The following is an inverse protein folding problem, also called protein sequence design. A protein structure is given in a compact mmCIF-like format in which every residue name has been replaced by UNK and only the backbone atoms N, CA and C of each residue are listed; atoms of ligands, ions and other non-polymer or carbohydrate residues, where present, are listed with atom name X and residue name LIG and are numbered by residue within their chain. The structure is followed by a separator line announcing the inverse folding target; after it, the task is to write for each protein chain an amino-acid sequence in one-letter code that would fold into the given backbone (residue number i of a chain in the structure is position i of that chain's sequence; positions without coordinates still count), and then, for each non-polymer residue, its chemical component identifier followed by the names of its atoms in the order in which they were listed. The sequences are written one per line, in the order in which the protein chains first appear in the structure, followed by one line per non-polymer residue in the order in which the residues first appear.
data_IF_775494050078
#
_entry.id   IF_775494050078
#
_cell.length_a   1.000
_cell.length_b   1.000
_cell.length_c   1.000
_cell.angle_alpha   90.00
_cell.angle_beta   90.00
_cell.angle_gamma   90.00
#
_symmetry.space_group_name_H-M   'P 1'
#
loop_
_entity.id
_entity.type
_entity.pdbx_description
1 polymer ?
#
# COMPACT_ATOMS: atom_id res chain seq x y z
N UNK A 1 -14.83 -0.89 11.25
CA UNK A 1 -15.43 -2.17 11.04
C UNK A 1 -13.46 -2.81 11.92
N UNK A 2 -13.64 -3.90 12.00
CA UNK A 2 -12.15 -4.29 12.65
C UNK A 2 -11.32 -4.61 11.48
N UNK A 3 -9.77 -3.95 11.30
CA UNK A 3 -9.52 -4.23 10.41
C UNK A 3 -8.70 -5.82 10.41
N UNK A 4 -8.63 -5.97 9.03
CA UNK A 4 -7.99 -7.91 8.41
C UNK A 4 -6.85 -7.49 9.17
N UNK A 5 -6.18 -8.94 9.87
CA UNK A 5 -5.07 -9.21 10.06
C UNK A 5 -3.77 -9.20 8.75
N UNK A 6 -4.70 -9.84 7.87
CA UNK A 6 -3.52 -9.73 6.25
C UNK A 6 -4.54 -8.92 4.80
N UNK A 7 -3.64 -8.24 4.38
CA UNK A 7 -4.29 -7.79 3.11
C UNK A 7 -3.11 -8.30 1.64
N UNK A 8 -3.90 -8.31 0.91
CA UNK A 8 -2.89 -8.46 -0.35
C UNK A 8 -2.93 -7.54 -1.33
N UNK A 9 -1.45 -6.88 -1.66
CA UNK A 9 -1.93 -5.53 -3.27
C UNK A 9 -1.10 -6.27 -3.80
N UNK A 10 -1.49 -6.07 -5.32
CA UNK A 10 -0.77 -6.28 -6.80
C UNK A 10 -1.42 -5.63 -7.62
N UNK A 11 -0.75 -5.45 -8.76
CA UNK A 11 -1.57 -5.42 -10.29
C UNK A 11 -2.19 -6.97 -10.37
N UNK A 12 -3.27 -7.10 -11.19
CA UNK A 12 -4.01 -7.95 -11.94
C UNK A 12 -2.38 -9.47 -12.24
N UNK A 13 -1.13 -9.09 -12.85
CA UNK A 13 0.05 -9.58 -13.17
C UNK A 13 0.59 -10.23 -11.97
N UNK A 14 0.72 -9.19 -10.59
CA UNK A 14 1.61 -9.63 -9.18
C UNK A 14 0.31 -10.89 -8.64
N UNK A 15 -0.70 -11.30 -8.80
CA UNK A 15 -1.73 -12.25 -8.29
C UNK A 15 -1.86 -13.22 -9.29
N UNK A 16 -1.42 -12.98 -10.84
CA UNK A 16 -1.57 -14.68 -11.44
C UNK A 16 -0.58 -14.97 -11.70
N UNK A 17 0.98 -13.91 -10.83
CA UNK A 17 2.01 -14.39 -11.07
C UNK A 17 3.03 -15.06 -9.47
N UNK A 18 1.37 -14.96 -8.51
CA UNK A 18 2.24 -15.11 -6.73
C UNK A 18 3.39 -14.15 -6.11
N UNK A 19 3.39 -13.05 -7.06
CA UNK A 19 4.37 -12.41 -6.47
C UNK A 19 3.48 -10.85 -5.47
N UNK A 20 2.44 -10.96 -5.78
CA UNK A 20 1.24 -10.25 -4.75
C UNK A 20 1.66 -9.71 -3.52
N UNK A 21 2.16 -8.32 -2.60
CA UNK A 21 2.77 -8.17 -1.82
C UNK A 21 1.80 -8.59 -0.63
N UNK A 22 2.39 -9.13 0.18
CA UNK A 22 1.40 -9.73 1.62
C UNK A 22 1.49 -8.25 2.75
N UNK A 23 0.84 -8.39 3.18
CA UNK A 23 0.92 -7.30 4.26
C UNK A 23 0.45 -7.67 5.88
N UNK A 24 0.89 -7.31 6.94
CA UNK A 24 0.34 -8.06 8.26
C UNK A 24 -0.30 -6.78 9.06
N UNK A 25 -0.80 -7.01 10.11
CA UNK A 25 -1.46 -6.04 10.99
C UNK A 25 -0.40 -5.81 11.90
N UNK A 26 0.52 -5.26 12.34
CA UNK A 26 1.23 -5.18 13.40
C UNK A 26 1.01 -4.50 15.14
N UNK A 27 0.16 -3.58 14.71
CA UNK A 27 -0.79 -2.58 15.58
C UNK A 27 -2.37 -2.37 15.33
N UNK A 28 -2.90 -2.08 15.73
CA UNK A 28 -4.44 -1.80 14.90
C UNK A 28 -3.93 -0.14 14.26
N UNK A 29 -2.83 0.36 13.97
CA UNK A 29 -2.49 1.92 13.58
C UNK A 29 -1.80 1.47 12.15
N UNK A 30 -1.30 0.16 11.50
CA UNK A 30 -0.50 -0.26 10.19
C UNK A 30 0.00 -1.56 10.07
N UNK A 31 -0.60 -2.00 8.79
CA UNK A 31 0.14 -2.96 8.34
C UNK A 31 1.85 -2.79 7.60
N UNK A 32 2.63 -3.99 7.88
CA UNK A 32 3.80 -3.90 7.42
C UNK A 32 3.77 -4.89 6.38
N UNK A 33 4.83 -4.63 5.17
CA UNK A 33 5.05 -6.02 4.18
C UNK A 33 6.18 -6.75 4.96
N UNK A 34 6.08 -7.83 4.91
CA UNK A 34 7.14 -8.67 4.88
C UNK A 34 8.43 -9.06 3.74
N UNK A 35 7.80 -8.70 2.47
CA UNK A 35 8.68 -9.19 1.28
C UNK A 35 9.54 -8.14 1.07
N UNK A 36 9.78 -7.06 1.92
CA UNK A 36 10.55 -6.19 1.10
C UNK A 36 9.81 -5.11 -0.15
N UNK A 37 10.15 -4.31 -0.72
CA UNK A 37 9.50 -3.47 -1.49
C UNK A 37 10.24 -3.29 -2.71
N UNK A 38 9.36 -2.79 -3.50
CA UNK A 38 10.07 -3.23 -5.24
C UNK A 38 11.48 -2.86 -5.09
N UNK A 39 11.92 -1.55 -4.42
CA UNK A 39 13.36 -1.53 -4.31
C UNK A 39 14.66 -1.83 -3.56
N UNK A 40 14.02 -2.25 -2.82
CA UNK A 40 14.73 -3.45 -1.54
C UNK A 40 15.56 -2.52 -0.59
N UNK A 41 15.12 -1.63 -0.52
CA UNK A 41 16.20 -0.78 0.69
C UNK A 41 16.04 -1.29 1.90
N UNK A 42 17.55 -1.45 2.61
CA UNK A 42 17.38 -2.15 4.09
C UNK A 42 16.37 -1.62 5.07
N UNK A 43 15.38 -2.32 5.64
CA UNK A 43 14.72 -1.84 6.43
C UNK A 43 13.28 -1.20 5.96
N UNK A 44 13.32 -0.88 4.68
CA UNK A 44 11.88 -0.52 3.91
C UNK A 44 11.11 -1.18 4.11
N UNK A 45 9.78 -0.56 4.30
CA UNK A 45 8.19 -0.78 4.30
C UNK A 45 7.13 -0.12 3.49
N UNK A 46 6.39 -1.20 3.29
CA UNK A 46 5.07 -0.38 3.42
C UNK A 46 3.79 0.23 4.28
N UNK A 47 3.36 1.27 4.56
CA UNK A 47 2.61 1.47 5.55
C UNK A 47 1.92 2.41 4.90
N UNK A 48 0.30 2.00 5.26
CA UNK A 48 -1.41 3.11 5.27
C UNK A 48 -0.93 4.08 5.98
N UNK A 49 -1.15 5.36 4.71
CA UNK A 49 -1.69 6.55 5.94
C UNK A 49 -2.86 7.03 5.09
N UNK A 50 -3.98 7.74 6.20
CA UNK A 50 -5.11 8.81 5.73
C UNK A 50 -4.64 9.75 5.44
N UNK A 51 -4.82 10.80 3.96
CA UNK A 51 -4.58 11.88 3.96
C UNK A 51 -6.21 12.62 3.16
N UNK A 52 -6.17 13.61 3.73
CA UNK A 52 -7.37 13.96 3.39
C UNK A 52 -6.99 15.67 1.91
N UNK A 53 -7.55 15.18 0.95
CA UNK A 53 -7.85 16.36 -0.01
C UNK A 53 -8.62 16.91 -0.80
N UNK A 54 -9.31 18.10 -0.64
CA UNK A 54 -10.14 18.89 -1.23
C UNK A 54 -11.84 17.95 -0.72
N UNK A 55 -11.43 17.53 0.65
CA UNK A 55 -12.40 16.94 1.70
C UNK A 55 -12.95 15.44 1.26
N UNK A 56 -12.35 14.84 0.12
CA UNK A 56 -12.43 13.96 0.28
C UNK A 56 -10.80 12.62 0.90
N UNK A 57 -11.15 11.84 1.94
CA UNK A 57 -10.48 11.06 2.11
C UNK A 57 -9.56 9.80 1.45
N UNK A 58 -8.64 10.13 1.36
CA UNK A 58 -8.09 8.97 0.34
C UNK A 58 -6.84 8.06 1.40
N UNK A 59 -6.92 6.73 1.19
CA UNK A 59 -5.90 5.47 1.56
C UNK A 59 -4.60 5.87 0.93
N UNK A 60 -3.46 5.71 1.32
CA UNK A 60 -2.17 5.59 0.49
C UNK A 60 -1.43 4.97 1.18
N UNK A 61 -0.60 3.81 0.04
CA UNK A 61 0.23 3.04 0.62
C UNK A 61 1.35 3.90 -0.03
N UNK A 62 2.51 3.48 1.44
CA UNK A 62 3.36 4.53 1.56
C UNK A 62 4.83 3.42 1.53
N UNK A 63 5.94 3.32 0.58
CA UNK A 63 7.36 2.76 1.19
C UNK A 63 8.09 3.97 1.63
N UNK A 64 8.27 3.09 3.01
CA UNK A 64 9.12 4.22 4.37
C UNK A 64 10.31 3.31 5.00
N UNK A 65 10.23 3.75 6.31
CA UNK A 65 11.04 2.91 7.29
C UNK A 65 10.62 3.77 8.88
N UNK A 66 10.83 2.01 9.75
CA UNK A 66 10.16 2.17 10.99
C UNK A 66 11.41 2.43 11.56
N UNK A 67 11.73 3.59 12.36
CA UNK A 67 12.97 3.78 13.07
C UNK A 67 12.48 2.99 14.29
N UNK A 68 13.84 3.01 15.09
CA UNK A 68 13.71 1.90 16.34
C UNK A 68 12.83 2.72 17.22
N UNK A 69 12.82 3.62 17.31
CA UNK A 69 11.68 4.83 18.50
C UNK A 69 10.48 4.24 17.92
N UNK A 70 10.04 3.75 16.78
CA UNK A 70 8.69 3.37 16.43
C UNK A 70 7.80 4.68 15.80
N UNK A 71 9.33 5.55 15.10
CA UNK A 71 8.60 6.59 14.06
C UNK A 71 8.74 6.50 12.76
N UNK A 72 7.91 7.18 12.04
CA UNK A 72 8.02 6.46 10.35
C UNK A 72 8.03 7.75 9.75
N UNK A 73 9.20 6.88 8.71
CA UNK A 73 9.80 7.90 7.86
C UNK A 73 9.43 7.36 6.15
N UNK A 74 8.04 8.69 5.83
CA UNK A 74 7.63 8.29 4.62
C UNK A 74 8.37 8.88 3.62
N UNK A 75 9.13 7.62 2.61
CA UNK A 75 9.85 7.75 1.28
C UNK A 75 9.04 8.50 0.46
N UNK A 76 8.21 7.53 -0.48
CA UNK A 76 7.46 7.81 -1.04
C UNK A 76 6.10 7.08 -1.00
N UNK A 77 4.60 7.99 -2.10
CA UNK A 77 3.81 7.11 -2.11
C UNK A 77 3.64 6.52 -2.93
N UNK A 78 2.83 5.06 -3.30
CA UNK A 78 3.11 3.95 -4.35
C UNK A 78 1.58 4.02 -4.73
N UNK A 79 0.50 3.66 -4.04
CA UNK A 79 -0.70 3.32 -4.46
C UNK A 79 -1.83 3.97 -3.70
N UNK A 80 -2.71 4.45 -4.37
CA UNK A 80 -3.92 5.05 -3.45
C UNK A 80 -5.41 4.63 -3.62
N UNK A 81 -6.49 4.75 -2.80
CA UNK A 81 -7.76 4.45 -2.80
C UNK A 81 -8.33 5.25 -2.11
N UNK A 82 -10.03 5.84 -2.33
CA UNK A 82 -10.49 6.35 -1.65
C UNK A 82 -11.94 5.45 -1.46
N UNK A 83 -11.59 3.79 -1.65
CA UNK A 83 -12.70 2.94 -1.51
C UNK A 83 -12.72 2.65 0.35
N UNK A 84 -13.25 2.16 1.13
CA UNK A 84 -13.89 1.39 2.15
C UNK A 84 -13.27 -0.03 1.81
N UNK A 85 -11.65 0.03 1.42
CA UNK A 85 -10.90 -1.28 1.75
C UNK A 85 -10.68 -1.91 2.24
N UNK A 86 -11.09 -2.22 3.44
CA UNK A 86 -11.53 -2.97 5.10
C UNK A 86 -12.76 -3.94 4.62
N UNK A 87 -13.51 -3.96 4.04
CA UNK A 87 -14.05 -4.92 3.61
C UNK A 87 -13.66 -6.32 2.43
N UNK A 88 -13.79 -7.30 2.87
CA UNK A 88 -13.57 -8.18 1.96
C UNK A 88 -13.63 -8.15 0.33
N UNK A 89 -12.92 -8.77 -0.30
CA UNK A 89 -12.87 -8.51 -1.73
C UNK A 89 -11.71 -7.93 -2.75
N UNK A 90 -12.29 -7.36 -3.56
CA UNK A 90 -11.54 -6.79 -4.80
C UNK A 90 -11.67 -5.10 -4.91
N UNK A 91 -10.63 -4.48 -4.57
CA UNK A 91 -10.43 -3.08 -4.67
C UNK A 91 -9.85 -2.57 -5.64
N UNK A 92 -9.99 -1.25 -6.30
CA UNK A 92 -9.66 -0.49 -7.00
C UNK A 92 -8.67 0.16 -6.74
N UNK A 93 -7.16 0.45 -7.07
CA UNK A 93 -6.02 1.29 -6.54
C UNK A 93 -5.50 1.74 -7.64
N UNK A 94 -5.34 3.28 -7.35
CA UNK A 94 -4.33 3.90 -8.27
C UNK A 94 -3.04 4.21 -8.04
N UNK A 95 -2.18 3.80 -9.14
CA UNK A 95 -0.74 3.61 -8.89
C UNK A 95 -0.17 4.84 -9.06
N UNK A 96 0.74 5.46 -7.94
CA UNK A 96 1.49 6.62 -8.43
C UNK A 96 2.79 5.89 -9.51
N UNK A 97 2.61 7.26 -10.50
CA UNK A 97 3.44 7.02 -11.63
C UNK A 97 4.94 7.84 -11.44
N UNK A 98 4.92 8.61 -10.72
CA UNK A 98 6.06 9.57 -9.99
C UNK A 98 6.71 9.18 -8.97
N UNK A 99 6.64 7.64 -8.75
CA UNK A 99 7.53 7.08 -7.73
C UNK A 99 8.83 6.91 -8.07
N UNK A 100 10.01 6.96 -7.32
CA UNK A 100 11.09 6.55 -7.56
C UNK A 100 11.35 5.25 -7.81
N UNK A 101 12.20 5.12 -8.37
CA UNK A 101 12.94 3.40 -8.60
C UNK A 101 14.40 3.46 -7.48
N UNK A 102 15.29 4.82 -7.87
CA UNK A 102 16.47 5.34 -7.49
C UNK A 102 16.73 4.90 -6.09
N UNK A 103 15.65 5.00 -5.54
CA UNK A 103 15.64 5.14 -3.99
C UNK A 103 16.66 6.25 -3.58
N UNK A 104 16.70 7.26 -4.32
CA UNK A 104 16.62 8.70 -3.59
C UNK A 104 15.82 9.38 -3.32
N UNK A 105 16.11 10.43 -2.07
CA UNK A 105 14.79 10.71 -1.02
C UNK A 105 14.41 11.72 -1.75
N UNK A 106 14.06 11.64 -3.53
CA UNK A 106 13.55 12.54 -3.86
C UNK A 106 12.16 12.61 -3.44
N UNK A 107 10.91 13.50 -2.67
CA UNK A 107 9.79 13.13 -2.25
C UNK A 107 9.01 13.06 -3.49
N UNK A 108 8.94 11.74 -3.71
CA UNK A 108 7.82 11.61 -4.38
C UNK A 108 6.38 11.88 -3.57
N UNK A 109 6.05 12.86 -4.56
CA UNK A 109 4.52 13.20 -3.91
C UNK A 109 3.44 12.80 -4.70
N UNK A 110 2.41 12.44 -4.47
CA UNK A 110 1.14 12.23 -5.31
C UNK A 110 1.22 13.66 -5.76
N UNK A 111 1.06 13.57 -7.21
CA UNK A 111 0.19 15.04 -8.28
C UNK A 111 -0.90 14.32 -7.79
N UNK A 112 -1.81 15.43 -6.87
CA UNK A 112 -2.88 15.63 -6.42
C UNK A 112 -3.89 16.05 -7.97
N UNK A 113 -3.14 17.15 -8.60
CA UNK A 113 -3.63 17.41 -9.62
C UNK A 113 -2.78 17.54 -11.10
N UNK A 114 -3.37 17.69 -12.24
CA UNK A 114 -4.53 16.65 -12.82
C UNK A 114 -3.99 15.36 -12.36
N UNK A 115 -5.27 14.31 -12.44
CA UNK A 115 -4.98 13.25 -11.85
C UNK A 115 -4.14 12.60 -13.29
N UNK A 116 -3.27 11.66 -12.10
CA UNK A 116 -2.19 10.81 -12.86
C UNK A 116 -3.00 10.10 -13.85
N UNK A 117 -2.22 9.74 -15.31
CA UNK A 117 -2.52 8.63 -16.16
C UNK A 117 -2.40 7.47 -15.38
N UNK A 118 -3.07 7.27 -13.83
CA UNK A 118 -2.72 6.23 -13.01
C UNK A 118 -3.21 4.83 -13.53
N UNK A 119 -1.70 3.64 -13.75
CA UNK A 119 -1.92 2.44 -13.88
C UNK A 119 -2.89 1.99 -13.01
N UNK A 120 -4.10 1.07 -13.45
CA UNK A 120 -4.69 0.17 -12.09
C UNK A 120 -4.07 -0.70 -11.35
N UNK A 121 -3.68 -0.44 -9.84
CA UNK A 121 -3.59 -1.97 -9.54
C UNK A 121 -4.70 -2.32 -8.46
N UNK A 122 -5.11 -3.65 -7.89
CA UNK A 122 -5.51 -4.54 -7.21
C UNK A 122 -5.34 -4.42 -5.93
N UNK A 123 -6.22 -4.34 -5.16
CA UNK A 123 -6.16 -5.40 -3.75
C UNK A 123 -7.29 -5.91 -3.17
N UNK A 124 -6.27 -6.94 -2.83
CA UNK A 124 -7.25 -8.26 -2.07
C UNK A 124 -7.26 -8.70 -0.82
N UNK A 125 -8.68 -7.67 -0.42
CA UNK A 125 -8.64 -8.06 1.34
C UNK A 125 -9.34 -9.44 1.49
N UNK A 126 -8.32 -10.15 2.74
CA UNK A 126 -9.00 -11.10 3.31
C UNK A 126 -8.91 -11.26 4.51
N UNK A 127 -10.12 -12.18 4.91
CA UNK A 127 -10.07 -12.40 6.50
C UNK A 127 -9.03 -13.20 6.79
N UNK A 128 -9.03 -13.80 8.07
CA UNK A 128 -8.14 -14.68 8.22
C UNK A 128 -8.35 -16.38 7.99
N UNK A 129 -9.90 -16.29 7.25
CA UNK A 129 -10.82 -17.57 7.27
C UNK A 129 -10.57 -17.80 5.58
N UNK A 130 -10.37 -17.32 4.69
CA UNK A 130 -10.40 -17.48 3.33
C UNK A 130 -9.40 -18.22 2.62
N UNK A 131 -8.44 -18.81 3.09
CA UNK A 131 -7.24 -18.73 2.43
C UNK A 131 -7.19 -20.54 2.87
N UNK A 132 -8.02 -21.21 3.06
CA UNK A 132 -8.10 -23.03 3.05
C UNK A 132 -8.76 -23.32 1.83
N UNK A 133 -7.78 -23.94 0.53
CA UNK A 133 -8.54 -24.44 -0.34
C UNK A 133 -9.23 -23.51 -1.69
N UNK A 134 -8.40 -23.20 -2.46
CA UNK A 134 -9.13 -23.79 -3.92
C UNK A 134 -7.94 -24.34 -4.81
#
# INVERSE_FOLDING_TARGET
MAKPPTIWIGTNQAFLNDYAFQYHLISNSYYLCRTATETGLPNEVLFFVEVVNRGTIWHVACEGIIHANGSRMIRQPCFRTTEDFWEEGWHDWECNTNRSRSGTTSTASWNWDPAPTATSARVEVLSCETRIRS
#
